data_IF_430384588291
#
_entry.id   IF_430384588291
#
_cell.length_a   1.000
_cell.length_b   1.000
_cell.length_c   1.000
_cell.angle_alpha   90.00
_cell.angle_beta   90.00
_cell.angle_gamma   90.00
#
_symmetry.space_group_name_H-M   'P 1'
#
loop_
_entity.id
_entity.type
_entity.pdbx_description
1 polymer ?
#
# COMPACT_ATOMS: atom_id res chain seq x y z
N UNK A 1 -22.40 23.39 13.91
CA UNK A 1 -22.71 21.78 13.93
C UNK A 1 -23.15 22.00 12.65
N UNK A 2 -21.61 21.13 11.93
CA UNK A 2 -22.38 20.40 10.43
C UNK A 2 -22.80 19.89 9.99
N UNK A 3 -24.22 19.98 9.04
CA UNK A 3 -25.39 19.27 8.82
C UNK A 3 -24.41 18.03 7.89
N UNK A 4 -24.65 16.69 8.62
CA UNK A 4 -24.63 15.62 8.08
C UNK A 4 -25.56 14.73 6.74
N UNK A 5 -25.57 15.44 5.96
CA UNK A 5 -26.80 14.75 5.27
C UNK A 5 -25.82 13.93 4.13
N UNK A 6 -25.49 12.73 4.64
CA UNK A 6 -24.98 11.34 4.02
C UNK A 6 -25.38 10.77 3.22
N UNK A 7 -26.00 11.75 1.57
CA UNK A 7 -26.67 11.19 0.64
C UNK A 7 -25.63 9.85 0.55
N UNK A 8 -26.79 8.42 0.23
CA UNK A 8 -26.04 6.84 0.03
C UNK A 8 -25.34 7.30 -1.05
N UNK A 9 -24.01 7.82 -1.81
CA UNK A 9 -23.66 8.19 -3.10
C UNK A 9 -23.00 6.89 -3.04
N UNK A 10 -22.61 5.50 -4.09
CA UNK A 10 -22.02 4.74 -4.35
C UNK A 10 -20.96 5.59 -4.98
N UNK A 11 -19.81 4.92 -4.82
CA UNK A 11 -18.30 5.26 -5.14
C UNK A 11 -18.44 4.81 -7.40
N UNK A 12 -18.05 5.82 -7.88
CA UNK A 12 -18.27 5.43 -9.36
C UNK A 12 -17.52 4.62 -10.24
N UNK A 13 -17.02 4.57 -10.88
CA UNK A 13 -15.55 4.07 -11.54
C UNK A 13 -14.91 4.92 -11.61
N UNK A 14 -15.09 6.22 -12.02
CA UNK A 14 -14.06 7.60 -12.13
C UNK A 14 -13.44 7.56 -10.61
N UNK A 15 -14.86 7.89 -9.56
CA UNK A 15 -14.02 7.94 -8.15
C UNK A 15 -12.68 7.04 -7.56
N UNK A 16 -13.37 5.55 -8.45
CA UNK A 16 -12.30 4.57 -8.47
C UNK A 16 -10.66 4.66 -8.55
N UNK A 17 -10.81 5.39 -9.97
CA UNK A 17 -9.48 5.65 -10.46
C UNK A 17 -9.26 6.89 -10.08
N UNK A 18 -9.68 8.09 -9.66
CA UNK A 18 -9.09 8.84 -8.84
C UNK A 18 -8.18 8.64 -7.52
N UNK A 19 -9.05 7.43 -6.69
CA UNK A 19 -8.10 6.96 -5.77
C UNK A 19 -6.86 6.25 -5.99
N UNK A 20 -7.04 5.27 -7.15
CA UNK A 20 -5.77 4.64 -7.60
C UNK A 20 -4.92 5.21 -8.11
N UNK A 21 -5.06 6.60 -8.75
CA UNK A 21 -3.73 7.68 -9.10
C UNK A 21 -3.14 8.43 -7.71
N UNK A 22 -4.34 8.81 -6.91
CA UNK A 22 -3.64 9.37 -5.57
C UNK A 22 -2.58 8.31 -4.96
N UNK A 23 -3.06 6.74 -4.89
CA UNK A 23 -2.09 6.13 -4.12
C UNK A 23 -0.94 5.86 -5.09
N UNK A 24 -0.65 6.04 -6.35
CA UNK A 24 1.06 6.16 -6.81
C UNK A 24 1.53 7.30 -7.24
N UNK A 25 0.26 7.88 -6.86
CA UNK A 25 1.04 9.52 -6.49
C UNK A 25 1.64 10.09 -4.85
N UNK A 26 1.41 8.87 -4.08
CA UNK A 26 1.58 8.81 -2.32
C UNK A 26 0.51 9.65 -1.51
N UNK A 27 -0.11 10.22 -2.58
CA UNK A 27 -1.66 11.41 -1.50
C UNK A 27 -2.23 10.54 -0.54
N UNK A 28 -2.43 11.45 0.29
CA UNK A 28 -3.04 11.43 1.35
C UNK A 28 -4.38 10.54 1.35
N UNK A 29 -5.00 10.06 2.35
CA UNK A 29 -6.56 9.70 2.05
C UNK A 29 -7.43 10.92 2.53
N UNK A 30 -6.83 12.22 2.93
CA UNK A 30 -7.78 13.49 3.12
C UNK A 30 -7.71 13.67 1.66
N UNK A 31 -6.53 13.62 1.04
CA UNK A 31 -6.17 14.81 -0.33
C UNK A 31 -7.69 14.01 -1.12
N UNK A 32 -7.46 12.43 -1.71
CA UNK A 32 -7.99 11.48 -2.52
C UNK A 32 -9.69 11.93 -1.82
N UNK A 33 -10.11 11.81 -0.69
CA UNK A 33 -11.41 12.13 -0.07
C UNK A 33 -12.18 13.52 -0.45
N UNK A 34 -11.23 14.40 -0.73
CA UNK A 34 -11.53 15.84 -0.86
C UNK A 34 -11.45 15.81 -2.76
N UNK A 35 -10.53 15.10 -3.30
CA UNK A 35 -11.25 14.74 -4.72
C UNK A 35 -12.59 14.65 -5.11
N UNK A 36 -12.51 13.34 -4.73
CA UNK A 36 -13.81 12.67 -4.48
C UNK A 36 -15.06 13.28 -4.03
N UNK A 37 -15.12 14.36 -3.39
CA UNK A 37 -16.13 14.57 -2.19
C UNK A 37 -16.62 13.56 -1.54
N UNK A 38 -15.76 12.43 -1.38
CA UNK A 38 -16.39 11.61 -0.21
C UNK A 38 -15.57 12.10 1.68
N UNK A 39 -16.13 11.27 1.96
CA UNK A 39 -15.62 10.51 3.75
C UNK A 39 -13.82 10.15 3.63
N UNK A 40 -12.71 10.63 3.80
CA UNK A 40 -11.79 9.77 4.23
C UNK A 40 -11.83 8.46 4.93
N UNK A 41 -13.06 7.84 5.61
CA UNK A 41 -13.47 6.45 5.73
C UNK A 41 -14.11 5.70 4.80
N UNK A 42 -14.46 6.52 3.74
CA UNK A 42 -14.95 5.36 2.28
C UNK A 42 -13.68 5.73 1.59
N UNK A 43 -13.10 6.00 1.35
CA UNK A 43 -11.51 5.54 0.39
C UNK A 43 -10.73 4.74 1.27
N UNK A 44 -10.78 5.15 2.51
CA UNK A 44 -10.01 3.50 3.25
C UNK A 44 -10.78 2.26 3.40
N UNK A 45 -12.14 2.45 2.89
CA UNK A 45 -12.91 1.38 2.56
C UNK A 45 -12.52 0.93 1.50
N UNK A 46 -12.80 1.49 0.37
CA UNK A 46 -12.20 0.98 -1.18
C UNK A 46 -11.20 0.62 -1.45
N UNK A 47 -9.56 1.41 -0.30
CA UNK A 47 -8.45 0.57 -0.57
C UNK A 47 -8.53 -1.16 -0.03
N UNK A 48 -9.14 -0.89 1.50
CA UNK A 48 -9.31 -2.12 1.83
C UNK A 48 -9.64 -3.24 0.91
N UNK A 49 -10.72 -2.76 0.24
CA UNK A 49 -12.03 -3.83 -0.58
C UNK A 49 -11.29 -4.44 -1.93
N UNK A 50 -10.01 -3.51 -2.35
CA UNK A 50 -9.42 -3.57 -3.36
C UNK A 50 -8.21 -3.75 -3.67
N UNK A 51 -7.47 -3.75 -2.61
CA UNK A 51 -5.88 -4.05 -1.98
C UNK A 51 -5.88 -5.40 -2.46
N UNK A 52 -4.66 -5.70 -3.49
CA UNK A 52 -3.92 -6.52 -3.15
C UNK A 52 -2.16 -6.57 -1.93
N UNK A 53 -2.95 -7.99 -1.15
CA UNK A 53 -1.59 -7.93 -0.27
C UNK A 53 -0.02 -8.81 -1.15
N UNK A 54 0.43 -7.30 -1.93
CA UNK A 54 1.70 -8.01 -2.69
C UNK A 54 2.75 -9.37 -1.76
N UNK A 55 3.41 -8.73 -0.29
CA UNK A 55 3.86 -9.45 0.27
C UNK A 55 3.84 -9.05 1.92
N UNK A 56 3.86 -9.88 2.83
CA UNK A 56 3.82 -10.10 4.35
C UNK A 56 5.42 -10.26 4.62
N UNK A 57 6.33 -9.09 4.00
CA UNK A 57 7.70 -9.24 4.78
C UNK A 57 8.18 -8.12 5.99
N UNK A 58 8.48 -8.72 7.35
CA UNK A 58 9.25 -8.45 7.52
C UNK A 58 10.63 -7.54 7.25
N UNK A 59 11.28 -8.36 6.51
CA UNK A 59 12.90 -7.99 6.00
C UNK A 59 12.51 -6.63 5.10
N UNK A 60 13.89 -6.01 5.39
CA UNK A 60 14.33 -4.97 4.84
C UNK A 60 14.64 -4.87 3.32
N UNK A 61 15.12 -6.14 3.32
CA UNK A 61 15.95 -6.94 1.92
C UNK A 61 15.33 -8.44 1.89
N UNK A 62 14.75 -8.69 0.68
CA UNK A 62 14.20 -9.74 0.09
C UNK A 62 15.64 -10.53 -0.38
N UNK A 63 16.65 -11.04 0.94
CA UNK A 63 17.57 -12.23 0.61
C UNK A 63 17.16 -13.49 0.85
N UNK A 64 17.35 -13.84 -0.16
CA UNK A 64 17.05 -15.79 -0.36
C UNK A 64 17.82 -16.63 0.69
N UNK A 65 19.23 -16.07 1.18
CA UNK A 65 20.08 -16.51 2.20
C UNK A 65 19.73 -16.15 3.71
N UNK A 66 19.21 -14.94 3.63
CA UNK A 66 18.70 -14.26 4.87
C UNK A 66 18.72 -15.37 6.34
N UNK A 67 18.00 -16.68 6.24
CA UNK A 67 18.11 -17.25 7.24
C UNK A 67 19.20 -18.29 7.18
N UNK A 68 19.72 -18.12 6.39
CA UNK A 68 21.20 -19.03 6.66
C UNK A 68 22.36 -18.22 6.08
N UNK A 69 22.40 -16.48 6.94
CA UNK A 69 22.98 -15.94 6.58
C UNK A 69 24.28 -15.43 7.57
N UNK A 70 25.46 -15.93 7.15
CA UNK A 70 26.52 -15.80 7.63
C UNK A 70 26.92 -14.48 8.43
N UNK A 71 26.58 -13.57 7.91
CA UNK A 71 27.29 -12.21 8.40
C UNK A 71 26.20 -11.50 9.28
N UNK A 72 25.41 -12.71 10.14
CA UNK A 72 24.32 -12.02 11.20
C UNK A 72 23.11 -11.30 10.59
N UNK A 73 22.69 -11.90 9.40
CA UNK A 73 21.23 -10.84 8.97
C UNK A 73 21.58 -9.74 8.38
N UNK A 74 22.87 -9.11 8.76
CA UNK A 74 22.87 -7.69 8.01
C UNK A 74 22.73 -7.69 6.59
N UNK A 75 21.50 -7.81 5.59
CA UNK A 75 21.81 -7.80 4.42
C UNK A 75 21.77 -6.24 3.93
N UNK A 76 22.36 -6.12 3.11
CA UNK A 76 22.55 -4.55 2.17
C UNK A 76 21.93 -5.00 0.73
N UNK A 77 21.74 -3.82 -0.02
CA UNK A 77 22.02 -4.19 -1.30
C UNK A 77 23.68 -4.01 -1.77
N UNK A 78 24.50 -3.67 -1.35
CA UNK A 78 25.79 -3.52 -0.85
C UNK A 78 26.45 -5.11 -0.92
N UNK A 79 25.38 -5.68 -0.36
CA UNK A 79 26.33 -6.56 0.26
C UNK A 79 26.96 -8.12 -1.42
N UNK A 80 27.91 -8.75 -1.11
CA UNK A 80 28.57 -9.46 -2.48
C UNK A 80 27.88 -10.79 -2.26
N UNK A 81 27.25 -11.32 -1.31
CA UNK A 81 26.66 -12.38 -0.96
C UNK A 81 24.81 -12.29 -1.01
N UNK A 82 24.43 -11.15 -1.31
CA UNK A 82 22.99 -10.84 -1.49
C UNK A 82 22.42 -11.88 -2.81
N UNK A 83 21.69 -12.69 -2.54
CA UNK A 83 20.53 -13.72 -3.08
C UNK A 83 19.41 -12.92 -3.36
N UNK A 84 18.45 -12.06 -4.48
CA UNK A 84 17.64 -11.88 -4.25
C UNK A 84 16.35 -12.64 -4.47
N UNK A 85 15.17 -12.71 -3.95
CA UNK A 85 14.20 -13.64 -3.85
C UNK A 85 13.60 -13.12 -4.97
N UNK A 86 12.61 -13.87 -6.07
CA UNK A 86 11.81 -13.54 -6.95
C UNK A 86 10.38 -13.96 -6.17
N UNK A 87 10.30 -14.56 -5.65
CA UNK A 87 8.92 -15.12 -5.00
C UNK A 87 8.61 -14.32 -4.16
N UNK A 88 8.83 -13.11 -3.86
CA UNK A 88 8.97 -12.23 -2.30
C UNK A 88 9.31 -13.08 -1.07
N UNK A 89 9.32 -12.54 0.12
CA UNK A 89 9.79 -13.22 1.15
C UNK A 89 9.62 -14.68 1.94
N UNK A 90 11.09 -15.32 1.64
CA UNK A 90 10.90 -16.74 2.00
C UNK A 90 10.34 -16.96 3.70
#
# INVERSE_FOLDING_TARGET
MKPKHATFKHLTLEDRCTILSGINQGDTFRAMAKAISKAPSTVAKEIRLHRTLVSRCQLSLACAAYRRCQRGRTCSLSCSDYRPSHSGCL
#
